data_IF_282547221889
#
_entry.id   IF_282547221889
#
_cell.length_a   1.000
_cell.length_b   1.000
_cell.length_c   1.000
_cell.angle_alpha   90.00
_cell.angle_beta   90.00
_cell.angle_gamma   90.00
#
_symmetry.space_group_name_H-M   'P 1'
#
loop_
_entity.id
_entity.type
_entity.pdbx_description
1 polymer ?
#
# COMPACT_ATOMS: atom_id res chain seq x y z
N UNK A 1 19.65 -32.75 -8.74
CA UNK A 1 19.03 -33.46 -7.51
C UNK A 1 18.74 -32.71 -6.47
N UNK A 2 18.00 -31.71 -6.00
CA UNK A 2 18.51 -30.67 -5.06
C UNK A 2 18.62 -31.45 -3.86
N UNK A 3 19.83 -31.12 -2.79
CA UNK A 3 19.84 -31.79 -1.72
C UNK A 3 19.06 -31.48 -0.53
N UNK A 4 18.21 -32.35 -0.12
CA UNK A 4 17.01 -32.54 0.88
C UNK A 4 17.86 -32.32 2.44
N UNK A 5 17.93 -30.98 2.76
CA UNK A 5 18.71 -30.62 4.17
C UNK A 5 17.59 -32.10 5.25
N UNK A 6 18.37 -32.86 5.61
CA UNK A 6 18.28 -33.69 6.85
C UNK A 6 17.45 -33.05 8.16
N UNK A 7 18.90 -31.97 8.23
CA UNK A 7 18.82 -31.18 9.12
C UNK A 7 17.63 -29.28 8.88
N UNK A 8 16.24 -29.75 8.46
CA UNK A 8 16.27 -27.84 7.71
C UNK A 8 15.67 -27.28 8.94
N UNK A 9 15.57 -25.81 8.29
CA UNK A 9 14.99 -25.28 9.70
C UNK A 9 14.86 -23.68 8.38
N UNK A 10 13.63 -23.26 8.70
CA UNK A 10 13.29 -21.86 7.79
C UNK A 10 12.60 -20.55 8.21
N UNK A 11 13.24 -19.41 7.25
CA UNK A 11 12.64 -18.51 7.75
C UNK A 11 12.23 -17.46 6.90
N UNK A 12 11.34 -17.17 7.13
CA UNK A 12 9.96 -16.53 6.34
C UNK A 12 9.77 -14.93 6.47
N UNK A 13 9.32 -14.13 5.47
CA UNK A 13 8.91 -12.98 5.59
C UNK A 13 10.02 -11.27 5.34
N UNK A 14 10.23 -10.50 6.44
CA UNK A 14 11.23 -9.38 6.04
C UNK A 14 12.37 -9.44 6.21
N UNK A 15 13.09 -10.65 5.88
CA UNK A 15 14.11 -10.97 6.05
C UNK A 15 15.44 -10.48 4.42
N UNK A 16 16.61 -9.89 4.15
CA UNK A 16 17.48 -10.06 2.81
C UNK A 16 17.35 -11.21 2.45
N UNK A 17 17.35 -12.50 3.17
CA UNK A 17 17.31 -13.73 2.26
C UNK A 17 16.42 -15.11 2.74
N UNK A 18 15.08 -15.10 2.69
CA UNK A 18 14.22 -15.68 2.90
C UNK A 18 14.78 -17.36 2.22
N UNK A 19 14.04 -18.41 3.37
CA UNK A 19 14.75 -19.57 2.75
C UNK A 19 14.99 -20.71 3.98
N UNK A 20 15.05 -22.05 3.21
CA UNK A 20 15.02 -23.05 4.00
C UNK A 20 16.63 -23.06 4.04
N UNK A 21 17.47 -23.42 5.52
CA UNK A 21 18.59 -23.44 6.23
C UNK A 21 19.03 -24.85 6.60
N UNK A 22 19.97 -24.93 6.65
CA UNK A 22 20.82 -26.39 7.51
C UNK A 22 20.87 -25.68 8.91
N UNK A 23 20.26 -27.10 9.74
CA UNK A 23 20.38 -26.45 11.72
C UNK A 23 21.87 -27.17 11.60
N UNK A 24 22.84 -26.73 12.09
CA UNK A 24 23.79 -27.19 12.39
C UNK A 24 25.38 -26.49 13.14
N UNK A 25 26.41 -26.72 13.26
CA UNK A 25 27.43 -26.19 13.77
C UNK A 25 27.19 -24.74 13.61
N UNK A 26 27.00 -23.99 12.29
CA UNK A 26 26.97 -22.59 11.82
C UNK A 26 25.26 -21.97 12.60
N UNK A 27 24.41 -22.96 12.35
CA UNK A 27 23.49 -22.08 12.81
C UNK A 27 22.23 -23.11 13.74
N UNK A 28 22.41 -22.41 15.17
CA UNK A 28 21.82 -23.25 15.84
C UNK A 28 21.14 -22.66 16.77
N UNK A 29 21.14 -21.12 16.55
CA UNK A 29 19.78 -20.03 17.26
C UNK A 29 19.54 -19.63 16.25
N UNK A 30 18.97 -18.21 16.77
CA UNK A 30 17.70 -17.69 16.03
C UNK A 30 18.37 -16.40 15.93
N UNK A 31 19.60 -16.34 16.24
CA UNK A 31 20.43 -15.12 15.96
C UNK A 31 21.26 -15.36 14.72
N UNK A 32 22.29 -16.46 14.68
CA UNK A 32 22.60 -17.12 14.34
C UNK A 32 21.66 -17.17 12.23
N UNK A 33 20.42 -17.88 12.31
CA UNK A 33 19.76 -17.77 11.11
C UNK A 33 19.52 -16.38 11.09
N UNK A 34 19.15 -15.37 11.38
CA UNK A 34 18.91 -14.24 11.03
C UNK A 34 20.25 -13.38 10.39
N UNK A 35 21.42 -13.56 10.94
CA UNK A 35 22.52 -13.46 10.60
C UNK A 35 22.55 -13.98 9.25
N UNK A 36 22.60 -15.42 9.12
CA UNK A 36 22.52 -16.40 7.50
C UNK A 36 22.39 -15.71 6.84
N UNK A 37 20.51 -15.09 7.02
CA UNK A 37 19.45 -14.38 6.34
C UNK A 37 20.00 -13.26 5.98
N UNK A 38 21.06 -12.47 5.89
CA UNK A 38 21.70 -11.19 5.49
C UNK A 38 20.94 -10.21 6.64
N UNK A 39 20.27 -10.92 7.70
CA UNK A 39 19.97 -9.78 8.69
C UNK A 39 18.21 -9.29 8.10
N UNK A 40 17.94 -8.20 8.90
CA UNK A 40 16.33 -8.43 8.59
C UNK A 40 16.05 -7.00 8.10
N UNK A 41 15.36 -6.54 7.09
CA UNK A 41 14.33 -5.24 5.87
C UNK A 41 14.43 -4.21 7.00
N UNK A 42 14.38 -2.54 6.40
CA UNK A 42 14.21 -2.03 7.43
C UNK A 42 12.65 -1.98 7.90
N UNK A 43 11.82 -2.51 7.06
CA UNK A 43 10.31 -2.88 7.27
C UNK A 43 9.84 -3.87 8.33
N UNK A 44 10.71 -4.32 8.34
CA UNK A 44 10.80 -5.69 9.78
C UNK A 44 9.81 -5.30 11.09
N UNK A 45 8.87 -6.22 11.56
CA UNK A 45 8.13 -6.10 12.71
C UNK A 45 8.80 -6.70 13.55
N UNK A 46 9.91 -6.28 15.06
CA UNK A 46 11.62 -6.68 15.36
C UNK A 46 10.46 -7.23 16.83
N UNK A 47 9.47 -6.22 17.43
CA UNK A 47 9.29 -6.33 18.17
C UNK A 47 8.21 -7.73 18.81
N UNK A 48 7.88 -8.39 17.95
CA UNK A 48 7.47 -9.66 17.78
C UNK A 48 7.41 -10.61 16.11
N UNK A 49 7.99 -11.51 16.64
CA UNK A 49 8.44 -12.33 15.27
C UNK A 49 7.66 -13.60 15.84
N UNK A 50 7.53 -14.69 14.78
CA UNK A 50 6.76 -15.71 15.56
C UNK A 50 7.65 -17.15 14.79
N UNK A 51 7.78 -17.82 16.00
CA UNK A 51 8.80 -19.24 15.65
C UNK A 51 7.64 -20.00 16.01
N UNK A 52 7.22 -20.91 14.79
CA UNK A 52 6.54 -22.24 14.70
C UNK A 52 7.42 -23.42 14.73
N UNK A 53 7.22 -24.44 15.94
CA UNK A 53 7.82 -25.40 16.03
C UNK A 53 7.31 -26.79 16.06
N UNK A 54 7.86 -27.83 15.92
CA UNK A 54 6.90 -29.10 15.97
C UNK A 54 7.05 -29.85 17.69
N UNK A 55 5.87 -30.09 17.83
CA UNK A 55 5.84 -30.69 19.08
C UNK A 55 6.81 -32.34 19.11
N UNK A 56 6.87 -33.36 19.37
CA UNK A 56 6.97 -34.69 19.89
C UNK A 56 5.95 -35.80 19.27
N UNK A 57 4.51 -34.99 19.30
CA UNK A 57 2.92 -35.41 19.00
C UNK A 57 2.45 -34.62 17.43
N UNK A 58 3.76 -34.17 16.77
CA UNK A 58 4.00 -33.69 15.57
C UNK A 58 2.80 -32.59 15.44
N UNK A 59 2.31 -31.91 16.52
CA UNK A 59 1.17 -30.84 16.89
C UNK A 59 2.54 -29.31 16.36
N UNK A 60 1.91 -28.67 16.32
CA UNK A 60 2.28 -27.19 15.87
C UNK A 60 2.13 -26.36 16.96
N UNK A 61 3.43 -25.62 17.49
CA UNK A 61 3.72 -24.60 18.47
C UNK A 61 3.90 -23.72 17.70
N UNK A 62 3.59 -22.15 18.63
CA UNK A 62 3.60 -21.22 18.20
C UNK A 62 4.33 -20.50 19.36
N UNK A 63 5.61 -19.56 19.04
CA UNK A 63 6.26 -18.90 20.39
C UNK A 63 6.67 -17.86 19.81
N UNK A 64 6.01 -16.83 20.84
CA UNK A 64 6.57 -15.10 19.97
C UNK A 64 7.52 -14.47 20.65
N UNK A 65 8.48 -13.85 19.63
CA UNK A 65 10.21 -13.72 20.06
C UNK A 65 9.96 -12.13 19.76
N UNK A 66 11.24 -11.57 20.82
CA UNK A 66 11.56 -10.34 20.54
C UNK A 66 12.63 -10.25 19.59
N UNK A 67 12.74 -10.42 18.87
CA UNK A 67 13.81 -9.76 17.67
C UNK A 67 15.07 -8.94 18.12
N UNK A 68 13.97 -7.97 17.80
CA UNK A 68 14.90 -6.74 18.36
C UNK A 68 16.20 -7.03 19.40
N UNK A 69 15.70 -7.83 20.36
CA UNK A 69 15.88 -7.99 22.27
C UNK A 69 17.11 -9.18 21.77
N UNK A 70 16.83 -10.07 21.08
CA UNK A 70 17.82 -11.46 20.68
C UNK A 70 18.62 -10.71 20.21
N UNK A 71 18.76 -9.78 18.71
CA UNK A 71 19.85 -9.18 18.31
C UNK A 71 20.62 -8.61 19.33
N UNK A 72 20.26 -7.55 19.58
CA UNK A 72 20.83 -6.99 20.21
C UNK A 72 21.39 -6.96 21.99
N UNK A 73 21.05 -8.26 21.87
CA UNK A 73 21.67 -9.31 23.45
C UNK A 73 21.19 -8.90 24.80
N UNK A 74 19.77 -8.39 24.57
CA UNK A 74 18.92 -7.96 25.88
C UNK A 74 18.05 -8.75 26.58
N UNK A 75 17.63 -9.80 25.47
CA UNK A 75 16.88 -11.45 25.66
C UNK A 75 17.74 -12.14 25.17
N UNK A 76 18.11 -13.02 25.60
CA UNK A 76 18.13 -14.45 25.73
C UNK A 76 18.13 -15.20 24.21
N UNK A 77 18.66 -15.72 23.88
CA UNK A 77 18.59 -16.60 22.44
C UNK A 77 18.13 -17.75 22.31
N UNK A 78 17.57 -17.99 21.34
CA UNK A 78 16.82 -19.09 21.64
C UNK A 78 17.53 -20.05 20.68
N UNK A 79 17.47 -21.14 21.28
CA UNK A 79 18.60 -22.66 20.39
C UNK A 79 16.95 -23.48 19.54
N UNK A 80 17.22 -22.87 18.28
CA UNK A 80 16.53 -23.57 16.96
C UNK A 80 16.63 -25.59 17.17
N UNK A 81 15.47 -25.77 16.19
CA UNK A 81 15.19 -27.39 16.24
C UNK A 81 14.74 -27.65 15.03
N UNK A 82 15.11 -28.57 14.57
CA UNK A 82 14.79 -29.66 13.01
C UNK A 82 13.04 -28.89 12.92
N UNK A 83 12.63 -28.51 11.52
CA UNK A 83 11.53 -28.24 11.02
C UNK A 83 11.39 -27.02 11.95
N UNK A 84 11.89 -26.31 12.42
CA UNK A 84 11.75 -25.03 12.85
C UNK A 84 11.26 -23.99 11.81
N UNK A 85 10.19 -22.87 12.21
CA UNK A 85 10.33 -22.10 10.75
C UNK A 85 10.09 -20.44 11.73
N UNK A 86 11.00 -19.50 11.29
CA UNK A 86 11.04 -18.26 12.13
C UNK A 86 9.95 -17.39 10.86
N UNK A 87 9.06 -16.74 11.18
CA UNK A 87 8.33 -16.09 10.32
C UNK A 87 8.30 -14.66 11.11
N UNK A 88 9.10 -13.46 10.07
CA UNK A 88 9.29 -11.84 10.60
C UNK A 88 8.56 -11.42 9.89
N UNK A 89 7.09 -10.29 10.52
CA UNK A 89 6.31 -9.79 9.90
C UNK A 89 6.70 -8.37 9.42
N UNK A 90 6.29 -7.80 8.54
CA UNK A 90 6.44 -6.29 7.74
C UNK A 90 5.83 -5.38 9.00
N UNK A 91 6.46 -4.26 9.23
CA UNK A 91 5.06 -3.54 10.03
C UNK A 91 3.99 -2.91 9.03
N UNK A 92 4.02 -2.70 7.58
CA UNK A 92 3.03 -2.55 6.83
C UNK A 92 1.70 -3.95 7.13
N UNK A 93 2.53 -5.04 6.98
CA UNK A 93 1.56 -6.68 7.00
C UNK A 93 0.39 -5.86 8.53
N UNK A 94 1.19 -5.29 9.15
CA UNK A 94 0.40 -5.25 10.75
C UNK A 94 -0.56 -3.93 10.81
N UNK A 95 -0.39 -3.21 9.84
CA UNK A 95 -0.82 -1.86 9.68
C UNK A 95 -1.40 -1.51 8.37
N UNK A 96 -2.74 -1.97 8.36
CA UNK A 96 -3.28 -1.34 6.71
C UNK A 96 -3.02 0.19 6.84
N UNK A 97 -2.11 0.42 5.64
CA UNK A 97 -1.80 1.43 5.47
C UNK A 97 -2.79 2.70 5.19
N UNK A 98 -4.25 1.94 4.22
CA UNK A 98 -4.93 1.82 3.02
C UNK A 98 -4.55 2.93 2.33
N UNK A 99 -5.65 2.95 1.20
CA UNK A 99 -5.11 3.66 -0.13
C UNK A 99 -6.40 4.99 -0.35
N UNK A 100 -6.04 5.94 -1.76
CA UNK A 100 -6.62 6.74 -2.29
C UNK A 100 -7.55 6.30 -3.26
N UNK A 101 -8.79 6.42 -3.34
CA UNK A 101 -9.72 6.15 -4.33
C UNK A 101 -9.84 8.00 -5.46
N UNK A 102 -9.32 7.53 -6.77
CA UNK A 102 -9.34 8.72 -7.68
C UNK A 102 -10.18 8.31 -8.66
N UNK A 103 -11.34 8.89 -9.05
CA UNK A 103 -12.88 8.91 -9.55
C UNK A 103 -12.35 10.02 -10.93
N UNK A 104 -12.81 9.53 -11.74
CA UNK A 104 -13.39 10.95 -12.82
C UNK A 104 -12.27 11.49 -13.99
N UNK A 105 -12.08 12.76 -14.31
CA UNK A 105 -11.72 13.36 -15.28
C UNK A 105 -9.92 13.70 -14.87
N UNK A 106 -9.51 12.69 -14.56
CA UNK A 106 -7.90 12.07 -14.45
C UNK A 106 -7.66 11.36 -15.59
N UNK A 107 -6.30 11.42 -15.45
CA UNK A 107 -5.37 10.34 -17.30
C UNK A 107 -5.35 9.06 -16.42
N UNK A 108 -5.52 9.05 -14.88
CA UNK A 108 -5.15 7.08 -14.67
C UNK A 108 -5.97 7.23 -13.62
N UNK A 109 -7.61 7.18 -13.70
CA UNK A 109 -8.34 7.01 -12.39
C UNK A 109 -7.95 5.72 -11.62
N UNK A 110 -8.29 5.78 -10.87
CA UNK A 110 -7.61 4.10 -9.36
C UNK A 110 -7.46 4.58 -8.18
N UNK A 111 -7.07 3.27 -7.69
CA UNK A 111 -6.52 3.49 -6.36
C UNK A 111 -4.87 3.62 -6.15
N UNK A 112 -4.46 4.35 -5.56
CA UNK A 112 -2.90 5.07 -5.22
C UNK A 112 -3.02 4.89 -3.90
N UNK A 113 -1.75 3.96 -3.75
CA UNK A 113 -0.98 3.45 -1.93
C UNK A 113 -1.31 5.25 -1.38
N UNK A 114 -1.50 4.92 -0.18
CA UNK A 114 -2.05 6.20 0.49
C UNK A 114 -0.34 6.33 1.10
N UNK A 115 -0.14 7.51 1.22
CA UNK A 115 1.51 8.33 2.15
C UNK A 115 0.76 9.09 2.96
N UNK A 116 1.85 9.24 3.98
CA UNK A 116 1.48 10.55 5.07
C UNK A 116 2.20 11.83 4.66
N UNK A 117 0.96 12.81 4.74
CA UNK A 117 1.50 13.90 4.38
C UNK A 117 0.90 14.31 2.45
N UNK A 118 0.40 13.07 1.60
CA UNK A 118 0.07 13.82 0.42
C UNK A 118 -1.05 14.49 0.51
N UNK A 119 -0.82 15.05 -0.03
CA UNK A 119 -2.02 16.56 -0.81
C UNK A 119 -3.34 15.95 -1.80
N UNK A 120 -3.91 16.93 -1.75
CA UNK A 120 -5.26 16.58 -3.23
C UNK A 120 -4.21 16.72 -4.44
N UNK A 121 -3.34 18.06 -4.32
CA UNK A 121 -1.98 18.26 -5.59
C UNK A 121 -1.54 16.89 -5.93
N UNK A 122 -0.39 16.35 -5.09
CA UNK A 122 0.08 15.12 -4.95
C UNK A 122 -0.71 13.84 -5.66
N UNK A 123 -1.81 13.84 -5.20
CA UNK A 123 -2.37 12.29 -5.58
C UNK A 123 -2.92 12.56 -7.20
N UNK A 124 -3.49 14.02 -7.58
CA UNK A 124 -4.01 14.20 -8.82
C UNK A 124 -2.72 14.37 -9.67
N UNK A 125 -1.87 14.87 -9.33
CA UNK A 125 -0.49 14.44 -9.88
C UNK A 125 -0.21 13.23 -10.21
N UNK A 126 0.17 12.39 -8.95
CA UNK A 126 -0.04 11.17 -9.76
C UNK A 126 -0.59 10.00 -10.43
N UNK A 127 -2.10 10.59 -10.68
CA UNK A 127 -2.74 10.24 -11.39
C UNK A 127 -2.97 10.83 -12.82
N UNK A 128 -1.86 11.30 -13.14
CA UNK A 128 -1.30 11.63 -14.15
C UNK A 128 -1.69 12.78 -14.84
N UNK A 129 -2.59 13.69 -14.01
CA UNK A 129 -2.94 15.28 -13.83
C UNK A 129 -4.14 15.41 -14.53
N UNK A 130 -4.86 15.95 -14.88
CA UNK A 130 -6.77 16.41 -15.34
C UNK A 130 -6.80 16.17 -16.47
N UNK A 131 -7.36 15.80 -17.35
CA UNK A 131 -8.31 15.86 -18.45
C UNK A 131 -8.43 17.36 -18.81
N UNK A 132 -8.50 17.24 -20.34
CA UNK A 132 -9.27 18.74 -20.57
C UNK A 132 -10.63 18.69 -20.54
N UNK A 133 -11.64 17.75 -20.16
CA UNK A 133 -12.77 17.74 -19.86
C UNK A 133 -13.15 18.03 -18.30
N UNK A 134 -12.20 18.28 -17.84
CA UNK A 134 -12.30 18.42 -16.36
C UNK A 134 -12.74 19.22 -15.93
N UNK A 135 -13.52 19.34 -14.66
CA UNK A 135 -13.78 20.39 -14.14
C UNK A 135 -12.69 21.54 -12.91
N UNK A 136 -12.25 22.40 -13.09
CA UNK A 136 -11.58 22.98 -12.21
C UNK A 136 -11.97 23.98 -11.61
N UNK A 137 -13.06 23.82 -11.16
CA UNK A 137 -14.09 24.34 -10.58
C UNK A 137 -14.37 23.75 -8.94
N UNK A 138 -14.75 22.38 -9.65
CA UNK A 138 -15.23 21.32 -8.60
C UNK A 138 -14.44 20.17 -8.31
N UNK A 139 -13.45 19.54 -7.23
CA UNK A 139 -13.52 18.81 -7.47
C UNK A 139 -14.02 18.43 -5.86
N UNK A 140 -14.68 16.97 -5.35
CA UNK A 140 -15.18 16.74 -4.09
C UNK A 140 -14.52 15.91 -3.30
N UNK A 141 -13.83 15.64 -2.16
CA UNK A 141 -13.21 14.58 -1.60
C UNK A 141 -14.61 14.05 -0.39
N UNK A 142 -14.83 12.67 -0.50
CA UNK A 142 -14.96 12.32 0.16
C UNK A 142 -14.71 11.05 1.38
N UNK A 143 -14.69 11.67 2.14
CA UNK A 143 -14.37 10.93 3.69
C UNK A 143 -14.86 10.02 4.81
N UNK A 144 -14.47 8.70 4.51
CA UNK A 144 -15.15 8.29 5.68
C UNK A 144 -14.71 8.55 7.39
N UNK A 145 -16.01 8.53 8.06
CA UNK A 145 -16.10 8.86 9.19
C UNK A 145 -15.73 7.23 10.04
N UNK A 146 -14.14 7.28 10.70
CA UNK A 146 -14.07 6.14 11.83
C UNK A 146 -14.04 6.28 12.97
N UNK A 147 -14.84 5.52 13.60
CA UNK A 147 -15.36 5.63 14.95
C UNK A 147 -15.34 4.39 15.55
N UNK A 148 -13.93 3.64 15.83
CA UNK A 148 -13.62 1.78 16.09
C UNK A 148 -14.29 1.82 17.72
N UNK A 149 -14.61 3.05 18.45
CA UNK A 149 -14.48 3.05 19.85
C UNK A 149 -16.09 3.17 20.49
N UNK A 150 -16.79 3.25 18.69
CA UNK A 150 -18.56 3.76 19.52
C UNK A 150 -19.22 2.42 19.29
N UNK A 151 -19.79 1.96 20.38
CA UNK A 151 -20.57 0.90 20.38
C UNK A 151 -22.20 1.10 20.07
N UNK A 152 -22.24 2.82 19.22
CA UNK A 152 -23.59 2.59 18.59
C UNK A 152 -23.37 3.34 17.01
N UNK A 153 -24.07 2.80 16.42
CA UNK A 153 -24.05 2.88 14.91
C UNK A 153 -23.95 4.67 14.79
N UNK A 154 -23.06 4.83 14.02
CA UNK A 154 -23.00 6.89 13.86
C UNK A 154 -24.04 6.70 12.45
N UNK A 155 -24.89 8.31 12.64
CA UNK A 155 -25.78 8.39 11.38
C UNK A 155 -24.90 8.78 10.44
N UNK A 156 -23.70 9.60 10.70
CA UNK A 156 -22.63 9.97 9.87
C UNK A 156 -21.75 8.77 9.04
N UNK A 157 -22.10 8.81 8.09
CA UNK A 157 -21.03 8.27 7.29
C UNK A 157 -19.77 8.46 6.78
N UNK A 158 -19.94 9.39 6.13
CA UNK A 158 -18.87 10.54 5.51
C UNK A 158 -18.67 12.22 5.82
N UNK A 159 -18.01 12.41 5.78
CA UNK A 159 -17.44 13.97 6.02
C UNK A 159 -17.15 14.25 4.04
N UNK A 160 -17.65 15.33 3.24
CA UNK A 160 -17.82 15.92 2.13
C UNK A 160 -16.99 17.10 2.01
N UNK A 161 -15.85 17.20 1.61
CA UNK A 161 -15.27 18.63 1.08
C UNK A 161 -15.26 18.86 -0.48
N UNK A 162 -15.31 20.46 -0.72
CA UNK A 162 -15.55 20.44 -1.94
C UNK A 162 -13.82 21.70 -2.20
N UNK A 163 -13.70 21.66 -3.30
CA UNK A 163 -12.50 22.32 -3.33
C UNK A 163 -12.60 23.52 -5.01
N UNK A 164 -11.76 24.30 -5.27
CA UNK A 164 -11.34 24.79 -6.47
C UNK A 164 -10.39 24.59 -6.91
N UNK A 165 -9.68 24.28 -8.17
CA UNK A 165 -8.55 24.45 -8.61
C UNK A 165 -8.11 24.82 -9.35
N UNK A 166 -6.85 25.98 -8.90
CA UNK A 166 -6.77 27.39 -9.62
C UNK A 166 -5.58 26.62 -10.29
N UNK A 167 -5.29 27.03 -11.56
CA UNK A 167 -4.85 26.90 -12.67
C UNK A 167 -4.40 25.60 -12.74
N UNK A 168 -5.29 24.68 -12.63
CA UNK A 168 -5.33 23.21 -13.09
C UNK A 168 -4.47 22.46 -11.79
N UNK A 169 -4.24 22.80 -10.49
CA UNK A 169 -3.17 22.07 -9.18
C UNK A 169 -3.25 22.96 -7.96
N UNK A 170 -3.64 24.34 -8.24
CA UNK A 170 -3.15 24.64 -6.87
C UNK A 170 -4.84 24.95 -6.66
N UNK A 171 -4.99 24.68 -5.57
CA UNK A 171 -6.30 24.93 -4.40
C UNK A 171 -6.53 26.25 -3.86
N UNK A 172 -7.43 26.76 -4.41
CA UNK A 172 -8.08 28.32 -3.68
C UNK A 172 -8.77 27.57 -2.82
N UNK A 173 -7.79 28.33 -1.30
CA UNK A 173 -8.72 28.45 0.03
C UNK A 173 -8.28 27.73 1.05
N UNK A 174 -8.03 26.65 0.66
CA UNK A 174 -6.99 25.54 1.59
C UNK A 174 -5.63 25.10 1.01
N UNK A 175 -4.30 26.19 0.78
CA UNK A 175 -3.27 25.23 0.30
C UNK A 175 -3.04 24.53 1.53
N UNK A 176 -2.78 23.00 0.56
CA UNK A 176 -2.24 21.80 1.69
C UNK A 176 -2.96 21.11 2.25
N UNK A 177 -4.25 20.76 1.86
CA UNK A 177 -5.22 19.72 2.45
C UNK A 177 -4.68 18.20 1.96
N UNK A 178 -4.08 18.33 3.46
CA UNK A 178 -3.75 16.58 3.49
C UNK A 178 -5.11 15.59 3.76
N UNK A 179 -4.49 14.86 2.91
CA UNK A 179 -5.63 13.55 2.53
C UNK A 179 -5.25 12.48 3.37
N UNK A 180 -6.67 11.68 3.78
CA UNK A 180 -6.53 10.77 4.58
C UNK A 180 -6.88 8.93 4.02
N UNK A 181 -5.99 8.37 4.87
CA UNK A 181 -6.55 6.79 4.16
C UNK A 181 -7.66 6.73 3.98
N UNK A 182 -7.81 5.99 2.41
CA UNK A 182 -9.58 5.47 2.05
C UNK A 182 -10.38 7.04 2.09
N UNK A 183 -9.63 7.71 1.75
CA UNK A 183 -9.92 9.24 0.89
C UNK A 183 -10.47 8.86 -0.47
N UNK A 184 -11.96 9.26 -1.43
CA UNK A 184 -12.30 9.43 -2.36
C UNK A 184 -12.37 10.43 -2.93
N UNK A 185 -11.23 10.95 -4.21
CA UNK A 185 -11.38 11.96 -4.71
C UNK A 185 -12.29 11.54 -5.92
N UNK A 186 -12.81 12.96 -6.28
CA UNK A 186 -14.04 12.91 -7.25
C UNK A 186 -13.42 14.15 -8.27
N UNK A 187 -12.79 13.79 -9.42
CA UNK A 187 -12.60 15.42 -10.46
C UNK A 187 -13.86 15.00 -11.52
N UNK A 188 -14.98 16.11 -11.26
CA UNK A 188 -16.13 15.86 -12.18
C UNK A 188 -15.71 16.65 -13.54
N UNK A 189 -16.52 16.04 -14.22
CA UNK A 189 -16.54 16.58 -16.08
C UNK A 189 -17.13 17.80 -16.20
N UNK A 190 -16.33 18.85 -16.23
CA UNK A 190 -16.66 20.23 -16.44
C UNK A 190 -18.34 20.06 -17.61
N UNK A 191 -19.14 20.86 -16.80
CA UNK A 191 -20.77 21.16 -17.79
C UNK A 191 -20.49 21.67 -18.82
N UNK A 192 -19.30 22.81 -19.10
CA UNK A 192 -19.29 23.36 -20.30
C UNK A 192 -18.42 23.12 -21.15
N UNK A 193 -17.92 21.85 -21.18
CA UNK A 193 -16.96 21.06 -22.02
C UNK A 193 -17.62 20.31 -23.04
N UNK A 194 -17.70 20.40 -24.45
CA UNK A 194 -17.81 20.08 -25.84
C UNK A 194 -16.76 19.28 -26.46
N UNK A 195 -16.64 17.93 -25.90
CA UNK A 195 -15.88 17.15 -27.44
C UNK A 195 -16.01 17.81 -29.10
N UNK A 196 -15.12 18.32 -29.77
CA UNK A 196 -15.15 18.60 -30.97
C UNK A 196 -15.95 17.24 -31.79
N UNK A 197 -16.74 18.09 -32.29
CA UNK A 197 -17.94 16.80 -33.56
C UNK A 197 -17.00 17.24 -34.55
N UNK A 198 -16.87 16.21 -35.72
CA UNK A 198 -16.62 16.16 -36.89
C UNK A 198 -17.56 15.50 -37.94
N UNK A 199 -17.46 16.47 -38.89
CA UNK A 199 -18.45 15.81 -40.13
C UNK A 199 -17.88 15.86 -41.23
N UNK A 200 -18.45 14.49 -41.33
CA UNK A 200 -17.16 13.92 -42.82
C UNK A 200 -18.43 14.76 -43.96
N UNK A 201 -17.51 15.05 -45.30
CA UNK A 201 -18.81 15.52 -46.29
C UNK A 201 -17.95 14.96 -47.62
N UNK A 202 -18.44 14.09 -48.52
CA UNK A 202 -17.93 13.91 -49.46
C UNK A 202 -19.42 13.74 -50.91
N UNK A 203 -18.60 13.54 -52.16
CA UNK A 203 -19.11 13.80 -53.22
C UNK A 203 -18.87 14.84 -54.06
N UNK A 204 -19.46 15.07 -54.75
CA UNK A 204 -19.19 15.97 -56.43
C UNK A 204 -18.71 17.64 -55.92
N UNK A 205 -18.01 17.72 -54.88
CA UNK A 205 -17.93 18.99 -53.96
C UNK A 205 -16.16 19.22 -54.26
N UNK A 206 -16.06 20.90 -54.15
CA UNK A 206 -14.53 21.35 -54.50
C UNK A 206 -13.72 20.68 -53.39
N UNK A 207 -14.00 20.62 -52.14
CA UNK A 207 -13.02 20.03 -51.05
C UNK A 207 -13.93 18.73 -50.30
N UNK A 208 -13.65 17.80 -50.36
CA UNK A 208 -13.94 16.78 -49.47
C UNK A 208 -13.15 16.35 -48.34
N UNK A 209 -13.52 16.11 -47.53
CA UNK A 209 -13.10 15.98 -46.48
C UNK A 209 -13.90 16.12 -44.91
N UNK A 210 -12.97 16.25 -43.83
CA UNK A 210 -13.43 16.08 -42.45
C UNK A 210 -13.11 17.91 -41.98
N UNK A 211 -14.65 17.91 -41.48
CA UNK A 211 -14.72 19.38 -40.97
C UNK A 211 -14.74 19.34 -39.47
N UNK A 212 -14.56 20.39 -39.00
CA UNK A 212 -14.66 20.32 -36.93
C UNK A 212 -15.85 21.58 -37.31
N UNK A 213 -16.47 21.05 -35.98
CA UNK A 213 -17.81 21.26 -36.17
C UNK A 213 -17.66 22.45 -34.34
#
# INVERSE_FOLDING_TARGET
MLDRFENRIEIKGVVYRPGVYELGAEISTVRQLVEKAEGLKGDAFTNRALLQREKEDLTLETQALDIAGIINGSVSDITLRKNDILYISSIHDLKDLGFIQVHGEVAKPGQFIYADNTTLEDIIMQAGGLLESASTVKVDISRRVKNPESMIQTDTLSLNFSFELKDGFVIDGEPNFVLQPYDQVYVRRSPGYQEQRHVFIHGRILFAGNYAL
#
